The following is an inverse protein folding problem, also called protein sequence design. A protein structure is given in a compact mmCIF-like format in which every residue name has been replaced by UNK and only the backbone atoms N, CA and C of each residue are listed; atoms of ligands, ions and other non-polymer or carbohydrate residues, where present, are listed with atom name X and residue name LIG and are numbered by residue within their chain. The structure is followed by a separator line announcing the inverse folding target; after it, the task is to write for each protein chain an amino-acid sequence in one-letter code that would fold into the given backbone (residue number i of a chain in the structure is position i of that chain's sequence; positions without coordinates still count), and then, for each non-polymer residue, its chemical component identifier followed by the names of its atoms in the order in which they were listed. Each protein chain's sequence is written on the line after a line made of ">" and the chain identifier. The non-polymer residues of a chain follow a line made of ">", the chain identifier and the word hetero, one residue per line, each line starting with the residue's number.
data_IF_334801545521
#
_entry.id   IF_334801545521
#
_cell.length_a   1.000
_cell.length_b   1.000
_cell.length_c   1.000
_cell.angle_alpha   90.00
_cell.angle_beta   90.00
_cell.angle_gamma   90.00
#
_symmetry.space_group_name_H-M   'P 1'
#
loop_
_entity.id
_entity.type
_entity.pdbx_description
1 polymer ?
#
# COMPACT_ATOMS: atom_id res chain seq x y z
N UNK A 1 7.20 -20.85 20.93
CA UNK A 1 5.93 -20.38 20.60
C UNK A 1 6.37 -19.89 19.35
N UNK A 2 5.40 -19.97 18.60
CA UNK A 2 5.23 -19.07 17.44
C UNK A 2 4.44 -17.97 17.93
N UNK A 3 5.53 -16.50 17.24
CA UNK A 3 5.10 -15.31 17.85
C UNK A 3 3.66 -15.16 16.32
N UNK A 4 2.27 -14.50 17.55
CA UNK A 4 1.72 -14.52 16.96
C UNK A 4 1.72 -13.29 15.38
N UNK A 5 1.29 -13.80 14.28
CA UNK A 5 1.23 -13.16 12.90
C UNK A 5 1.38 -11.66 13.42
N UNK A 6 1.76 -10.90 12.32
CA UNK A 6 1.72 -9.06 12.14
C UNK A 6 0.77 -8.76 11.76
N UNK A 7 -0.04 -8.25 12.21
CA UNK A 7 -1.94 -7.62 11.57
C UNK A 7 -0.76 -6.41 10.34
N UNK A 8 -1.16 -6.63 9.18
CA UNK A 8 -0.92 -5.92 7.96
C UNK A 8 -2.19 -4.78 6.94
N UNK A 9 -2.07 -3.77 7.51
CA UNK A 9 -2.53 -3.09 6.24
C UNK A 9 -1.74 -2.85 5.35
N UNK A 10 -1.66 -3.07 3.50
CA UNK A 10 -1.63 -2.71 2.64
C UNK A 10 -2.04 -1.62 1.82
N UNK A 11 -1.21 -0.58 2.01
CA UNK A 11 -1.39 0.77 1.21
C UNK A 11 -0.67 0.60 -0.35
N UNK A 12 -1.04 0.72 -1.61
CA UNK A 12 -0.42 0.14 -2.48
C UNK A 12 -0.88 0.74 -3.89
N UNK A 13 -0.05 1.39 -4.82
CA UNK A 13 -0.44 1.92 -6.05
C UNK A 13 -0.43 0.78 -7.63
N UNK A 14 -0.88 -0.55 -6.75
CA UNK A 14 -0.79 -1.80 -7.52
C UNK A 14 -1.83 -1.39 -9.01
N UNK A 15 -0.69 -2.24 -9.93
CA UNK A 15 -1.58 -2.14 -11.28
C UNK A 15 -0.54 -1.23 -12.38
N UNK A 16 0.29 -0.01 -12.25
CA UNK A 16 1.40 0.50 -12.89
C UNK A 16 2.60 -0.41 -13.10
N UNK A 17 3.19 -0.91 -11.91
CA UNK A 17 4.45 -1.45 -12.41
C UNK A 17 3.75 -3.08 -11.41
N UNK A 18 4.78 -4.19 -12.00
CA UNK A 18 4.69 -5.76 -11.78
C UNK A 18 5.02 -5.76 -10.06
N UNK A 19 5.88 -5.00 -9.54
CA UNK A 19 6.75 -5.23 -8.58
C UNK A 19 5.50 -5.01 -7.14
N UNK A 20 4.35 -4.76 -7.24
CA UNK A 20 3.53 -4.37 -6.08
C UNK A 20 2.25 -5.67 -6.19
N UNK A 21 2.53 -6.22 -7.47
CA UNK A 21 1.58 -7.18 -7.65
C UNK A 21 2.22 -8.75 -6.66
N UNK A 22 3.78 -8.56 -6.99
CA UNK A 22 4.39 -9.66 -6.01
C UNK A 22 4.71 -8.92 -4.63
N UNK A 23 5.06 -8.36 -4.60
CA UNK A 23 4.65 -7.47 -2.91
C UNK A 23 3.37 -8.35 -2.08
N UNK A 24 1.96 -7.76 -2.86
CA UNK A 24 1.24 -8.57 -2.44
C UNK A 24 0.93 -10.26 -2.26
N UNK A 25 1.46 -11.12 -3.31
CA UNK A 25 1.79 -12.13 -3.11
C UNK A 25 2.16 -12.67 -2.45
N UNK A 26 3.67 -11.99 -2.53
CA UNK A 26 4.96 -12.08 -1.08
C UNK A 26 4.56 -12.26 -0.14
N UNK A 27 3.30 -11.69 0.11
CA UNK A 27 3.05 -10.97 1.77
C UNK A 27 1.95 -11.93 2.14
N UNK A 28 1.36 -12.42 1.46
CA UNK A 28 0.05 -13.76 1.61
C UNK A 28 1.21 -15.25 1.75
N UNK A 29 2.08 -14.92 1.15
CA UNK A 29 2.81 -16.61 1.24
C UNK A 29 3.63 -16.57 2.47
N UNK A 30 4.07 -14.95 3.43
CA UNK A 30 4.23 -15.08 4.71
C UNK A 30 3.69 -15.48 5.96
N UNK A 31 3.91 -16.66 6.26
CA UNK A 31 3.16 -17.03 7.52
C UNK A 31 2.97 -15.92 8.76
N UNK A 32 4.26 -15.23 9.12
CA UNK A 32 4.45 -14.22 10.22
C UNK A 32 3.67 -12.84 9.65
N UNK A 33 2.76 -12.70 9.01
CA UNK A 33 2.42 -11.83 8.46
C UNK A 33 0.88 -11.90 8.10
N UNK A 34 -0.29 -11.26 8.67
CA UNK A 34 -1.71 -11.38 8.53
C UNK A 34 -2.19 -9.97 7.92
N UNK A 35 -2.33 -10.01 6.96
CA UNK A 35 -2.94 -9.17 5.85
C UNK A 35 -4.50 -8.76 5.93
N UNK A 36 -4.17 -7.56 6.50
CA UNK A 36 -5.99 -7.36 7.16
C UNK A 36 -6.85 -6.42 6.24
N UNK A 37 -6.43 -6.04 5.37
CA UNK A 37 -6.56 -4.81 4.25
C UNK A 37 -5.77 -4.62 3.49
N UNK A 38 -6.48 -4.11 2.02
CA UNK A 38 -5.44 -3.41 1.24
C UNK A 38 -6.32 -2.46 0.94
N UNK A 39 -5.58 -1.16 1.12
CA UNK A 39 -6.53 0.17 0.35
C UNK A 39 -5.56 0.36 -1.06
N UNK A 40 -6.35 1.08 -2.31
CA UNK A 40 -5.76 1.11 -3.15
C UNK A 40 -5.47 2.73 -3.24
N UNK A 41 -4.04 3.49 -4.26
CA UNK A 41 -3.72 4.52 -3.98
C UNK A 41 -3.35 4.96 -5.09
N UNK A 42 -3.63 7.00 -5.26
CA UNK A 42 -3.43 7.77 -6.41
C UNK A 42 -3.88 6.59 -7.81
N UNK A 43 -4.10 7.71 -9.25
CA UNK A 43 -4.83 7.36 -9.76
C UNK A 43 -6.34 6.63 -10.04
N UNK A 44 -6.56 5.89 -10.73
CA UNK A 44 -7.53 5.26 -10.82
C UNK A 44 -7.60 4.27 -9.98
N UNK A 45 -7.89 4.12 -8.67
CA UNK A 45 -7.90 3.53 -7.66
C UNK A 45 -9.09 2.53 -7.71
N UNK A 46 -10.10 2.23 -8.24
CA UNK A 46 -11.16 1.21 -8.81
C UNK A 46 -10.36 0.30 -9.79
N UNK A 47 -10.08 1.06 -10.43
CA UNK A 47 -9.00 -0.18 -11.72
C UNK A 47 -7.62 -0.96 -10.59
N UNK A 48 -7.14 -0.32 -9.85
CA UNK A 48 -6.19 -1.06 -8.76
C UNK A 48 -7.27 -2.08 -7.99
N UNK A 49 -7.48 -1.30 -7.77
CA UNK A 49 -8.81 -2.70 -6.43
C UNK A 49 -8.94 -3.73 -7.43
N UNK A 50 -9.55 -3.59 -8.84
CA UNK A 50 -10.06 -4.71 -9.61
C UNK A 50 -8.45 -5.64 -9.82
N UNK A 51 -7.36 -4.89 -9.53
CA UNK A 51 -6.31 -5.96 -9.70
C UNK A 51 -5.72 -6.38 -8.45
N UNK A 52 -6.17 -6.23 -7.38
CA UNK A 52 -5.59 -6.37 -6.24
C UNK A 52 -6.61 -7.42 -5.89
N UNK A 53 -7.99 -7.45 -5.86
CA UNK A 53 -8.85 -8.40 -6.26
C UNK A 53 -8.78 -9.33 -6.86
N UNK A 54 -8.59 -9.58 -7.95
CA UNK A 54 -8.07 -10.78 -8.96
C UNK A 54 -6.86 -11.25 -8.71
N UNK A 55 -5.72 -10.24 -7.81
CA UNK A 55 -4.91 -11.37 -7.05
C UNK A 55 -5.46 -12.40 -5.78
N UNK A 56 -6.07 -11.59 -5.05
CA UNK A 56 -6.54 -12.22 -4.00
C UNK A 56 -7.43 -13.49 -4.30
N UNK A 57 -8.43 -13.48 -5.47
CA UNK A 57 -9.31 -14.23 -5.56
C UNK A 57 -8.42 -15.72 -6.33
N UNK A 58 -7.12 -14.95 -7.17
CA UNK A 58 -6.18 -16.05 -7.65
C UNK A 58 -5.41 -17.09 -6.54
N UNK A 59 -5.39 -16.18 -5.57
CA UNK A 59 -4.47 -16.66 -3.96
C UNK A 59 -5.43 -17.33 -2.81
N UNK A 60 -6.88 -17.64 -3.38
CA UNK A 60 -8.05 -18.06 -2.43
C UNK A 60 -8.11 -17.19 -0.92
N UNK A 61 -7.80 -15.55 -1.26
CA UNK A 61 -7.70 -14.93 -0.30
C UNK A 61 -8.81 -13.85 -0.01
N UNK A 62 -10.58 -14.28 -0.44
CA UNK A 62 -11.85 -13.24 -0.55
C UNK A 62 -11.95 -12.79 1.00
N UNK A 63 -11.01 -13.14 1.92
CA UNK A 63 -11.21 -12.73 3.55
C UNK A 63 -10.69 -11.54 3.62
N UNK A 64 -9.74 -11.12 2.90
CA UNK A 64 -9.43 -10.16 2.66
C UNK A 64 -9.99 -8.50 2.45
N UNK A 65 -10.81 -7.86 3.04
CA UNK A 65 -11.22 -6.48 2.57
C UNK A 65 -10.10 -5.77 1.94
N UNK A 66 -10.86 -4.57 0.53
CA UNK A 66 -10.37 -4.06 -0.11
C UNK A 66 -10.59 -2.71 0.02
N UNK A 67 -10.46 -1.98 0.47
CA UNK A 67 -10.42 -0.22 0.77
C UNK A 67 -9.83 0.80 -1.21
N UNK A 68 -10.75 1.27 -1.20
CA UNK A 68 -10.95 1.97 -2.63
C UNK A 68 -10.44 3.20 -2.06
N UNK A 69 -9.20 3.76 -2.24
CA UNK A 69 -8.57 5.38 -1.33
C UNK A 69 -8.87 5.90 -2.59
N UNK A 70 -8.09 7.29 -2.52
CA UNK A 70 -8.16 8.69 -3.33
C UNK A 70 -7.57 8.37 -4.89
N UNK A 71 -8.85 8.50 -5.53
CA UNK A 71 -8.91 9.08 -6.96
C UNK A 71 -7.82 9.95 -7.10
N UNK A 72 -6.19 10.22 -7.35
CA UNK A 72 -5.91 11.69 -7.70
C UNK A 72 -4.74 11.34 -8.49
N UNK A 73 -4.49 12.43 -10.01
CA UNK A 73 -4.01 11.76 -10.91
C UNK A 73 -3.99 11.16 -12.20
N UNK A 74 -3.80 11.22 -13.19
CA UNK A 74 -4.05 9.99 -13.55
C UNK A 74 -2.58 9.23 -14.15
N UNK A 75 -3.07 7.38 -14.03
CA UNK A 75 -1.54 7.03 -13.81
C UNK A 75 -1.68 5.47 -15.28
N UNK A 76 -0.58 5.35 -15.99
CA UNK A 76 -0.62 4.47 -16.72
C UNK A 76 -1.34 3.41 -16.13
N UNK A 77 -2.26 2.58 -17.35
CA UNK A 77 -3.19 0.82 -17.05
C UNK A 77 -2.41 -0.03 -17.60
N UNK A 78 -1.17 -0.48 -17.21
CA UNK A 78 -0.18 -1.59 -17.54
C UNK A 78 -0.70 -3.02 -17.77
N UNK A 79 -1.35 -3.15 -16.48
CA UNK A 79 -2.05 -4.40 -16.37
C UNK A 79 -3.80 -5.04 -16.99
N UNK A 80 -4.43 -3.60 -17.87
CA UNK A 80 -5.36 -4.03 -18.23
C UNK A 80 -5.29 -5.22 -19.14
N UNK A 81 -4.49 -5.63 -20.03
CA UNK A 81 -4.36 -7.24 -21.10
C UNK A 81 -4.63 -8.17 -19.51
N UNK A 82 -4.00 -8.50 -18.86
CA UNK A 82 -4.15 -8.98 -17.81
C UNK A 82 -5.57 -9.31 -16.76
N UNK A 83 -5.69 -7.71 -16.76
CA UNK A 83 -6.91 -7.93 -15.83
C UNK A 83 -8.36 -8.50 -16.53
N UNK A 84 -8.01 -7.80 -18.10
CA UNK A 84 -9.32 -8.30 -18.96
C UNK A 84 -10.83 -8.40 -18.56
N UNK A 85 -11.59 -9.14 -18.42
CA UNK A 85 -13.22 -8.57 -18.26
C UNK A 85 -13.52 -9.31 -16.55
N UNK A 86 -12.47 -8.99 -15.42
CA UNK A 86 -12.52 -9.10 -14.09
C UNK A 86 -13.19 -7.61 -13.79
N UNK A 87 -14.14 -7.85 -12.97
CA UNK A 87 -14.77 -6.89 -12.34
C UNK A 87 -14.87 -6.80 -10.66
N UNK A 88 -15.04 -5.74 -10.05
CA UNK A 88 -15.26 -5.92 -8.39
C UNK A 88 -16.75 -6.19 -7.79
N UNK A 89 -17.48 -6.60 -9.21
CA UNK A 89 -18.57 -7.83 -8.75
C UNK A 89 -17.90 -9.16 -8.49
N UNK A 90 -16.71 -9.68 -9.66
CA UNK A 90 -16.22 -10.75 -9.57
C UNK A 90 -15.55 -11.42 -8.27
N UNK A 91 -15.25 -10.30 -7.32
CA UNK A 91 -14.73 -10.37 -5.85
C UNK A 91 -15.91 -11.46 -5.06
N UNK A 92 -15.70 -11.75 -3.92
CA UNK A 92 -16.10 -12.67 -3.43
C UNK A 92 -15.92 -12.19 -1.78
N UNK A 93 -15.16 -11.54 -1.96
CA UNK A 93 -14.55 -10.44 -0.41
C UNK A 93 -15.11 -8.88 -0.35
N UNK A 94 -15.16 -8.48 0.93
CA UNK A 94 -15.34 -7.15 0.69
C UNK A 94 -15.00 -5.76 -0.24
N UNK A 95 -15.86 -5.02 -0.67
CA UNK A 95 -15.25 -3.83 -1.23
C UNK A 95 -15.91 -2.62 -0.72
N UNK A 96 -14.78 -1.84 0.04
CA UNK A 96 -15.08 -0.54 0.71
C UNK A 96 -15.01 0.50 0.36
N UNK A 97 -15.95 1.07 -0.01
CA UNK A 97 -15.72 2.55 -1.24
C UNK A 97 -14.82 3.82 -0.31
N UNK A 98 -14.77 3.95 0.87
CA UNK A 98 -13.96 5.04 1.39
C UNK A 98 -12.85 4.03 2.20
N UNK A 99 -11.95 3.58 1.78
CA UNK A 99 -10.32 3.41 2.16
C UNK A 99 -9.77 4.08 2.82
N UNK A 100 -9.61 5.46 3.24
CA UNK A 100 -9.12 6.11 3.88
C UNK A 100 -10.04 5.86 5.15
N UNK A 101 -11.13 5.44 5.54
CA UNK A 101 -11.99 5.06 6.70
C UNK A 101 -11.64 3.70 7.15
N UNK A 102 -11.58 2.93 5.86
CA UNK A 102 -11.14 0.98 6.28
C UNK A 102 -9.67 1.60 6.99
N UNK A 103 -8.74 1.92 6.56
CA UNK A 103 -7.51 2.16 7.33
C UNK A 103 -7.59 2.60 8.85
N UNK A 104 -8.65 4.42 9.43
CA UNK A 104 -8.56 4.23 10.50
C UNK A 104 -9.53 3.21 11.20
N UNK A 105 -10.58 2.50 10.66
CA UNK A 105 -11.67 1.26 11.86
C UNK A 105 -10.54 0.26 11.76
N UNK A 106 -9.46 -0.19 11.07
CA UNK A 106 -8.83 -1.12 10.93
C UNK A 106 -7.79 -1.17 11.95
N UNK A 107 -6.81 0.43 11.88
CA UNK A 107 -5.74 0.72 13.31
C UNK A 107 -7.02 0.46 14.53
N UNK A 108 -8.10 1.18 14.61
CA UNK A 108 -8.92 1.59 16.07
C UNK A 108 -9.43 0.21 16.44
N UNK A 109 -9.57 -0.64 15.41
CA UNK A 109 -10.70 -1.97 15.92
C UNK A 109 -9.99 -2.77 16.65
N UNK A 110 -8.21 -2.85 16.37
CA UNK A 110 -7.26 -3.80 16.01
C UNK A 110 -7.18 -3.98 17.41
N UNK A 111 -6.98 -5.10 18.12
CA UNK A 111 -6.47 -5.43 19.10
C UNK A 111 -4.83 -5.37 19.52
N UNK A 112 -4.05 -5.55 18.79
CA UNK A 112 -2.54 -5.37 18.52
C UNK A 112 -1.92 -4.59 17.58
N UNK A 113 -1.11 -3.80 18.01
CA UNK A 113 -0.57 -2.59 16.78
C UNK A 113 -0.30 -2.99 15.59
N UNK A 114 -1.22 -3.20 14.65
CA UNK A 114 -1.13 -3.14 12.87
C UNK A 114 0.58 -2.13 12.27
N UNK A 115 0.58 -2.32 11.40
CA UNK A 115 1.67 -2.03 10.39
C UNK A 115 1.10 -1.48 9.28
N UNK A 116 1.05 -0.52 9.16
CA UNK A 116 0.52 0.44 8.08
C UNK A 116 1.49 0.20 6.87
N UNK A 117 1.52 -0.67 5.48
CA UNK A 117 2.66 -1.34 4.79
C UNK A 117 2.34 -0.18 3.69
N UNK A 118 3.16 0.86 3.53
CA UNK A 118 2.97 1.68 2.21
C UNK A 118 3.93 1.79 1.25
N UNK A 119 3.87 0.90 0.04
CA UNK A 119 4.70 0.33 -1.00
C UNK A 119 4.37 1.71 -2.30
N UNK A 120 3.06 2.16 -2.53
CA UNK A 120 2.71 3.26 -3.11
C UNK A 120 2.97 4.86 -2.74
N UNK A 121 2.70 6.03 -2.94
CA UNK A 121 2.50 7.39 -2.41
C UNK A 121 1.07 7.23 -1.24
N UNK A 122 1.72 7.96 -0.70
CA UNK A 122 0.92 8.18 0.73
C UNK A 122 -0.23 9.49 0.84
N UNK A 123 -1.24 9.36 0.21
CA UNK A 123 -2.41 10.50 0.63
C UNK A 123 -3.22 9.88 0.89
N UNK A 124 -3.70 8.52 1.01
CA UNK A 124 -4.73 7.82 1.85
C UNK A 124 -3.82 7.89 3.22
N UNK A 125 -2.79 7.53 3.44
CA UNK A 125 -1.82 7.43 4.94
C UNK A 125 -2.46 8.91 5.75
N UNK A 126 -1.52 9.80 5.35
CA UNK A 126 -2.02 11.24 4.67
C UNK A 126 -3.81 11.69 5.77
N UNK A 127 -4.56 11.38 4.67
CA UNK A 127 -5.54 11.62 4.87
C UNK A 127 -6.62 10.85 6.21
N UNK A 128 -6.06 9.38 6.55
CA UNK A 128 -6.38 8.86 7.74
C UNK A 128 -5.73 9.23 8.97
N UNK A 129 -4.44 9.80 9.07
CA UNK A 129 -3.59 10.46 10.54
C UNK A 129 -4.59 11.57 10.35
N UNK A 130 -4.76 12.68 9.12
CA UNK A 130 -5.88 14.16 9.46
C UNK A 130 -7.48 13.33 9.67
N UNK A 131 -8.10 12.38 9.76
CA UNK A 131 -9.27 11.90 9.54
C UNK A 131 -9.00 11.33 11.23
N UNK A 132 -8.24 10.99 11.64
CA UNK A 132 -7.58 10.25 13.00
C UNK A 132 -6.87 10.55 13.47
N UNK A 133 -6.33 11.53 14.50
CA UNK A 133 -5.44 11.19 14.82
C UNK A 133 -4.89 10.41 15.36
N UNK A 134 -5.59 9.97 16.31
CA UNK A 134 -5.34 8.94 17.27
C UNK A 134 -4.55 7.52 16.50
N UNK A 135 -4.47 7.31 15.27
CA UNK A 135 -3.55 6.29 14.74
C UNK A 135 -2.62 6.51 15.01
N UNK A 136 -1.98 7.25 14.64
CA UNK A 136 -0.17 7.87 15.02
C UNK A 136 0.22 6.90 16.00
N UNK A 137 -0.56 6.69 17.25
CA UNK A 137 -0.08 6.33 18.37
C UNK A 137 -0.49 4.86 18.98
N UNK A 138 -0.96 4.09 17.35
CA UNK A 138 -1.76 2.86 17.39
C UNK A 138 -1.36 1.69 16.46
N UNK A 139 -0.79 2.60 15.42
CA UNK A 139 -0.22 1.70 14.60
C UNK A 139 1.22 2.04 14.13
N UNK A 140 2.43 0.91 13.60
CA UNK A 140 3.24 1.31 12.87
C UNK A 140 3.07 1.76 11.45
N UNK A 141 4.31 2.27 10.85
CA UNK A 141 4.42 2.88 9.45
C UNK A 141 6.01 1.91 9.05
N UNK A 142 5.70 1.04 7.84
CA UNK A 142 6.59 0.94 7.17
C UNK A 142 6.65 1.20 5.37
N UNK A 143 7.59 1.63 5.35
CA UNK A 143 7.03 2.17 3.54
C UNK A 143 8.66 2.38 2.60
N UNK A 144 8.27 2.27 1.42
CA UNK A 144 8.98 2.89 0.24
C UNK A 144 8.91 3.98 0.14
N UNK A 145 9.99 4.76 0.57
CA UNK A 145 9.92 6.52 0.39
C UNK A 145 11.09 6.73 0.00
N UNK A 146 11.73 7.61 -0.96
CA UNK A 146 12.47 8.36 -1.31
C UNK A 146 13.89 8.15 -1.57
N UNK A 147 14.82 8.33 -1.48
CA UNK A 147 16.33 8.04 -1.97
C UNK A 147 17.52 9.10 -1.07
N UNK A 148 18.18 8.44 -1.11
CA UNK A 148 19.55 8.97 -0.03
C UNK A 148 20.82 8.91 -0.50
N UNK A 149 21.37 7.91 -0.98
CA UNK A 149 22.51 7.70 -1.86
C UNK A 149 22.43 7.39 -3.28
N UNK A 150 21.45 6.10 -3.32
CA UNK A 150 21.95 5.81 -4.70
C UNK A 150 20.50 6.24 -5.24
N UNK A 151 20.36 6.65 -6.55
CA UNK A 151 19.23 6.97 -7.52
C UNK A 151 18.98 5.90 -8.23
N UNK A 152 17.77 6.33 -9.60
CA UNK A 152 17.52 5.28 -10.50
C UNK A 152 18.64 4.61 -11.21
N UNK A 153 18.49 3.11 -11.77
CA UNK A 153 19.75 3.13 -12.62
C UNK A 153 20.93 2.65 -11.96
N UNK A 154 21.12 2.42 -10.99
CA UNK A 154 22.10 2.64 -10.06
C UNK A 154 22.95 3.80 -10.09
N UNK A 155 22.55 5.19 -9.91
CA UNK A 155 23.07 6.58 -10.20
C UNK A 155 23.74 6.52 -8.63
N UNK A 156 24.93 7.26 -8.70
CA UNK A 156 25.47 7.45 -7.26
C UNK A 156 24.86 8.76 -6.78
N UNK A 157 23.67 9.40 -6.60
CA UNK A 157 23.35 10.17 -6.17
C UNK A 157 21.91 10.51 -5.98
N UNK A 158 21.47 10.90 -5.30
CA UNK A 158 19.41 10.47 -5.07
C UNK A 158 18.58 10.97 -6.13
N UNK A 159 17.69 10.39 -6.55
CA UNK A 159 16.85 11.06 -7.21
C UNK A 159 15.60 11.21 -6.78
N UNK A 160 14.48 12.06 -7.10
CA UNK A 160 13.40 12.08 -6.92
C UNK A 160 12.51 11.17 -7.03
N UNK A 161 12.51 10.63 -5.54
CA UNK A 161 11.49 9.29 -5.89
C UNK A 161 9.83 9.27 -6.53
N UNK A 162 9.53 8.31 -7.26
CA UNK A 162 8.22 8.52 -7.37
C UNK A 162 7.09 8.94 -6.45
N UNK A 163 7.14 7.92 -5.47
CA UNK A 163 6.22 7.96 -4.20
C UNK A 163 6.35 9.43 -3.71
N UNK A 164 7.46 9.59 -3.02
CA UNK A 164 7.58 10.81 -2.61
C UNK A 164 7.38 12.10 -4.04
N UNK A 165 7.97 12.01 -5.10
CA UNK A 165 7.96 12.82 -5.64
C UNK A 165 5.79 12.98 -6.06
N UNK A 166 5.32 11.70 -6.30
CA UNK A 166 4.10 12.19 -6.92
C UNK A 166 3.02 13.06 -6.15
N UNK A 167 3.20 12.69 -4.23
CA UNK A 167 2.56 13.16 -3.69
C UNK A 167 3.63 13.48 -2.44
N UNK A 168 4.45 14.56 -2.51
CA UNK A 168 4.97 15.31 -1.68
C UNK A 168 4.94 15.82 -0.19
N UNK A 169 3.63 16.64 -0.13
CA UNK A 169 2.94 17.06 0.78
C UNK A 169 2.49 15.95 1.37
N UNK A 170 2.02 14.85 0.93
CA UNK A 170 1.18 13.71 2.12
C UNK A 170 2.71 12.81 2.91
N UNK A 171 3.57 12.73 1.81
CA UNK A 171 4.70 11.94 2.51
C UNK A 171 5.58 13.13 3.17
N UNK A 172 5.16 14.23 3.37
CA UNK A 172 5.60 15.06 4.71
C UNK A 172 5.10 15.08 5.68
N UNK A 173 4.15 14.32 5.75
CA UNK A 173 2.48 14.38 6.54
C UNK A 173 2.73 13.51 7.39
N UNK A 174 3.35 12.41 6.60
CA UNK A 174 3.15 11.24 7.07
C UNK A 174 4.61 11.11 8.23
N UNK A 175 5.68 11.70 7.54
CA UNK A 175 6.99 11.48 7.92
C UNK A 175 6.89 12.83 9.40
N UNK A 176 5.90 13.80 9.62
CA UNK A 176 6.21 14.21 10.97
C UNK A 176 4.87 13.85 11.48
N UNK A 177 4.42 13.01 10.81
CA UNK A 177 3.68 12.38 12.52
C UNK A 177 4.75 11.54 13.48
N UNK A 178 3.29 11.84 14.42
CA UNK A 178 4.16 10.08 15.57
C UNK A 178 4.27 8.93 15.27
N UNK A 179 3.48 8.50 14.27
CA UNK A 179 4.09 7.21 13.84
C UNK A 179 5.17 6.84 14.51
N UNK A 180 5.46 5.63 14.47
CA UNK A 180 6.50 4.78 14.69
C UNK A 180 6.97 4.10 13.53
N UNK A 181 8.23 4.64 12.68
CA UNK A 181 8.68 4.54 10.92
C UNK A 181 9.62 4.18 10.83
N UNK A 182 9.79 2.59 9.81
CA UNK A 182 10.67 2.32 9.31
C UNK A 182 10.44 2.74 7.53
N UNK A 183 11.66 3.50 7.02
CA UNK A 183 11.73 3.92 5.63
C UNK A 183 12.62 2.74 4.91
N UNK A 184 12.29 2.28 4.33
CA UNK A 184 13.10 1.78 3.06
C UNK A 184 13.42 2.29 2.00
N UNK A 185 14.18 3.06 1.22
CA UNK A 185 14.37 3.57 -0.06
C UNK A 185 14.49 3.38 -0.94
N UNK A 186 14.97 4.04 -1.87
CA UNK A 186 14.96 3.70 -3.42
C UNK A 186 16.86 2.79 -3.06
N UNK A 187 17.49 3.24 -2.21
CA UNK A 187 18.96 2.73 -2.00
C UNK A 187 19.06 1.23 -1.32
N UNK A 188 17.45 0.55 -1.06
CA UNK A 188 17.74 -0.54 -0.54
C UNK A 188 16.90 -1.72 -1.80
N UNK A 189 16.25 -0.90 -3.02
CA UNK A 189 15.25 -1.71 -3.38
C UNK A 189 17.11 -1.92 -4.67
N UNK A 190 16.86 -3.87 -4.13
CA UNK A 190 18.13 -4.16 -5.50
C UNK A 190 17.49 -3.84 -6.87
N UNK A 191 18.92 -2.94 -7.27
CA UNK A 191 18.74 -2.76 -8.65
C UNK A 191 18.35 -3.84 -9.71
N UNK A 192 16.95 -3.99 -9.58
CA UNK A 192 16.48 -4.54 -10.81
C UNK A 192 15.82 -3.03 -11.43
N UNK A 193 17.03 -2.95 -12.51
CA UNK A 193 16.92 -2.16 -13.95
C UNK A 193 15.18 -2.51 -14.46
N UNK A 194 14.03 -2.34 -14.00
CA UNK A 194 13.19 -2.32 -15.00
C UNK A 194 13.34 -1.34 -15.65
#
# INVERSE_FOLDING_TARGET
>A
MLNKPIPIILDTDIGTDVDDVWALVFLLCCPELDLKLVTTSTGDTEYRARIAAKVLSAMGREDIPIGIGLHLDDCPKTHDKWLGTYSLNDYGGEIITDGVGAICDQVLSSSETPTILGIGPLPNVSAALSRSPSIANQARFVGMQGSLRKGYLGSDKPHREYNVRLHALACRDVFNSELQKIITPLDTLSLIHI
#
